data_IF_132895189370
#
_entry.id   IF_132895189370
#
_cell.length_a   1.000
_cell.length_b   1.000
_cell.length_c   1.000
_cell.angle_alpha   90.00
_cell.angle_beta   90.00
_cell.angle_gamma   90.00
#
_symmetry.space_group_name_H-M   'P 1'
#
loop_
_entity.id
_entity.type
_entity.pdbx_description
1 polymer ?
#
# COMPACT_ATOMS: atom_id res chain seq x y z
N UNK A 1 47.04 -48.78 -5.01
CA UNK A 1 45.81 -48.33 -5.61
C UNK A 1 45.06 -48.07 -4.80
N UNK A 2 44.66 -46.75 -3.91
CA UNK A 2 44.47 -46.64 -2.69
C UNK A 2 42.84 -45.71 -3.21
N UNK A 3 41.97 -46.74 -2.92
CA UNK A 3 40.48 -45.95 -2.96
C UNK A 3 40.22 -45.40 -1.78
N UNK A 4 39.81 -44.08 -1.98
CA UNK A 4 39.62 -43.34 -0.68
C UNK A 4 38.12 -43.18 -1.04
N UNK A 5 37.11 -43.45 0.23
CA UNK A 5 35.92 -43.46 0.22
C UNK A 5 35.74 -41.57 0.73
N UNK A 6 34.98 -41.30 -0.47
CA UNK A 6 34.03 -39.87 -0.16
C UNK A 6 32.94 -40.36 1.06
N UNK A 7 32.93 -39.22 2.32
CA UNK A 7 31.58 -39.01 2.47
C UNK A 7 30.88 -38.40 1.90
N UNK A 8 29.71 -38.56 1.49
CA UNK A 8 28.44 -38.01 1.04
C UNK A 8 28.15 -37.03 2.34
N UNK A 9 28.32 -35.65 2.13
CA UNK A 9 28.12 -34.89 3.16
C UNK A 9 26.40 -34.07 1.99
N UNK A 10 25.42 -34.38 2.62
CA UNK A 10 24.53 -34.05 1.96
C UNK A 10 24.69 -32.77 3.11
N UNK A 11 24.51 -31.60 2.49
CA UNK A 11 24.17 -30.46 3.28
C UNK A 11 22.56 -30.73 3.30
N UNK A 12 22.31 -30.66 4.42
CA UNK A 12 20.98 -30.26 4.51
C UNK A 12 20.60 -28.65 4.96
N UNK A 13 19.83 -28.39 4.23
CA UNK A 13 19.98 -27.04 4.68
C UNK A 13 19.24 -26.14 5.83
N UNK A 14 19.59 -26.80 6.76
CA UNK A 14 19.21 -26.50 8.07
C UNK A 14 19.64 -24.54 8.39
N UNK A 15 18.36 -24.15 8.78
CA UNK A 15 17.88 -22.58 9.56
C UNK A 15 18.31 -22.03 8.36
N UNK A 16 17.23 -21.53 7.55
CA UNK A 16 16.62 -20.12 7.49
C UNK A 16 16.92 -19.08 8.20
N UNK A 17 18.35 -18.50 8.50
CA UNK A 17 18.24 -17.06 9.71
C UNK A 17 17.40 -16.30 8.91
N UNK A 18 16.55 -15.90 9.12
CA UNK A 18 15.79 -14.66 8.84
C UNK A 18 16.93 -13.28 8.67
N UNK A 19 16.58 -12.50 7.46
CA UNK A 19 17.75 -11.14 7.58
C UNK A 19 17.61 -10.06 8.26
N UNK A 20 18.66 -9.79 8.86
CA UNK A 20 18.21 -8.40 9.79
C UNK A 20 17.58 -7.24 9.13
N UNK A 21 16.87 -6.76 10.62
CA UNK A 21 15.42 -5.84 9.59
C UNK A 21 16.10 -4.69 10.43
N UNK A 22 16.08 -3.32 9.61
CA UNK A 22 16.59 -2.07 10.42
C UNK A 22 15.80 -1.58 10.57
N UNK A 23 15.41 -0.60 11.42
CA UNK A 23 14.17 0.37 11.55
C UNK A 23 14.70 1.45 12.27
N UNK A 24 14.37 2.59 11.03
CA UNK A 24 14.75 4.22 11.09
C UNK A 24 14.08 5.35 11.79
N UNK A 25 13.98 5.11 13.06
CA UNK A 25 13.39 5.75 13.90
C UNK A 25 13.72 7.38 14.63
N UNK A 26 14.56 7.98 13.46
CA UNK A 26 14.62 9.43 13.69
C UNK A 26 14.63 9.96 12.77
N UNK A 27 14.49 11.52 12.60
CA UNK A 27 14.86 12.42 11.17
C UNK A 27 15.99 11.98 10.40
N UNK A 28 16.96 11.89 11.14
CA UNK A 28 18.17 11.61 10.65
C UNK A 28 18.60 10.46 9.84
N UNK A 29 17.94 9.03 10.46
CA UNK A 29 18.22 8.13 9.93
C UNK A 29 17.18 7.70 8.67
N UNK A 30 15.85 8.13 8.59
CA UNK A 30 15.02 8.49 7.95
C UNK A 30 15.17 9.57 6.69
N UNK A 31 16.14 10.02 6.78
CA UNK A 31 16.38 10.77 5.58
C UNK A 31 17.79 10.35 4.85
N UNK A 32 18.49 9.23 5.52
CA UNK A 32 19.40 8.98 5.08
C UNK A 32 18.92 7.41 3.96
N UNK A 33 17.76 7.12 4.84
CA UNK A 33 17.61 5.77 3.94
C UNK A 33 16.97 6.20 3.04
N UNK A 34 15.70 7.29 2.95
CA UNK A 34 15.02 8.02 1.63
C UNK A 34 15.43 8.52 0.82
N UNK A 35 16.39 9.28 1.11
CA UNK A 35 17.37 10.24 0.42
C UNK A 35 18.53 10.00 -0.28
N UNK A 36 19.37 9.64 1.00
CA UNK A 36 21.07 9.62 0.40
C UNK A 36 21.30 8.05 -0.30
N UNK A 37 20.11 7.24 0.33
CA UNK A 37 20.35 5.73 -0.25
C UNK A 37 19.14 5.21 -0.79
N UNK A 38 18.53 6.04 -1.32
CA UNK A 38 16.65 5.64 -1.47
C UNK A 38 16.45 4.54 -2.88
N UNK A 39 17.36 4.54 -3.57
CA UNK A 39 17.62 3.60 -4.78
C UNK A 39 17.70 2.55 -4.15
N UNK A 40 18.92 2.19 -3.00
CA UNK A 40 19.12 0.66 -2.62
C UNK A 40 18.36 0.42 -1.61
N UNK A 41 17.25 0.92 -1.39
CA UNK A 41 16.27 0.77 0.01
C UNK A 41 15.19 1.14 -1.07
N UNK A 42 14.79 0.97 -2.34
CA UNK A 42 13.89 1.10 -3.69
C UNK A 42 12.74 -0.10 -3.75
N UNK A 43 13.61 -1.26 -3.44
CA UNK A 43 13.15 -2.71 -3.64
C UNK A 43 12.21 -2.75 -2.23
N UNK A 44 10.74 -3.31 -3.28
CA UNK A 44 9.85 -3.85 -1.82
C UNK A 44 10.25 -5.29 -1.34
N UNK A 45 10.47 -5.62 -0.49
CA UNK A 45 9.75 -7.50 0.29
C UNK A 45 9.07 -7.50 -1.00
N UNK A 46 8.81 -8.86 -1.20
CA UNK A 46 7.94 -9.70 -2.23
C UNK A 46 7.27 -10.43 -1.32
N UNK A 47 5.59 -9.71 -1.04
CA UNK A 47 4.62 -9.86 -0.12
C UNK A 47 3.25 -10.49 -0.48
N UNK A 48 3.43 -11.61 0.38
CA UNK A 48 2.26 -12.72 -0.51
C UNK A 48 0.84 -11.96 -1.22
N UNK A 49 0.90 -10.77 -0.15
CA UNK A 49 -0.18 -10.51 -1.32
C UNK A 49 -0.70 -9.63 -2.09
N UNK A 50 1.01 -9.16 -2.61
CA UNK A 50 1.29 -8.83 -3.71
C UNK A 50 1.18 -9.83 -4.61
N UNK A 51 1.52 -11.13 -4.33
CA UNK A 51 1.25 -12.02 -5.78
C UNK A 51 0.02 -12.36 -5.68
N UNK A 52 -0.55 -12.73 -4.54
CA UNK A 52 -2.33 -12.89 -4.84
C UNK A 52 -2.68 -11.64 -5.11
N UNK A 53 -3.19 -10.77 -4.53
CA UNK A 53 -3.74 -9.61 -5.06
C UNK A 53 -3.65 -8.46 -6.24
N UNK A 54 -1.84 -8.27 -6.14
CA UNK A 54 -1.55 -7.61 -7.03
C UNK A 54 -1.14 -7.96 -8.43
N UNK A 55 -1.64 -9.01 -8.96
CA UNK A 55 -1.12 -9.59 -10.25
C UNK A 55 0.25 -9.90 -9.98
N UNK A 56 1.29 -10.54 -8.93
CA UNK A 56 2.10 -10.91 -9.00
C UNK A 56 3.09 -9.60 -8.63
N UNK A 57 2.86 -8.54 -7.87
CA UNK A 57 3.48 -7.36 -7.53
C UNK A 57 3.90 -6.44 -8.64
N UNK A 58 3.27 -6.39 -9.87
CA UNK A 58 2.67 -5.40 -10.87
C UNK A 58 1.87 -4.37 -10.84
N UNK A 59 1.70 -3.96 -9.29
CA UNK A 59 1.17 -2.32 -9.01
C UNK A 59 2.00 -1.50 -8.93
N UNK A 60 1.80 -0.32 -8.39
CA UNK A 60 2.36 0.75 -8.26
C UNK A 60 3.24 1.11 -6.69
N UNK A 61 2.23 -0.09 -5.72
CA UNK A 61 2.96 0.15 -4.95
C UNK A 61 3.34 -0.91 -4.17
N UNK A 62 3.89 -2.16 -4.35
CA UNK A 62 4.52 -3.39 -4.32
C UNK A 62 5.46 -3.91 -5.64
N UNK A 63 5.64 -3.34 -7.21
CA UNK A 63 5.99 -3.48 -7.80
C UNK A 63 7.83 -3.11 -7.79
N UNK A 64 8.58 -4.24 -7.74
CA UNK A 64 10.23 -4.22 -7.35
C UNK A 64 10.31 -2.82 -7.91
N UNK A 65 11.54 -2.27 -7.64
CA UNK A 65 11.85 -0.94 -8.28
C UNK A 65 12.66 -1.15 -9.76
N UNK A 66 12.45 -0.69 -11.10
CA UNK A 66 12.33 -0.62 -12.36
C UNK A 66 11.98 -0.18 -13.31
N UNK A 67 11.99 -0.08 -14.62
CA UNK A 67 11.88 0.50 -15.62
C UNK A 67 10.17 0.84 -15.59
N UNK A 68 9.53 -0.35 -15.27
CA UNK A 68 8.55 -0.53 -15.28
C UNK A 68 7.17 0.40 -14.67
N UNK A 69 7.81 -0.02 -13.39
CA UNK A 69 7.74 0.69 -11.64
C UNK A 69 7.95 2.65 -12.23
N UNK A 70 9.51 2.58 -12.53
CA UNK A 70 9.83 4.20 -13.00
C UNK A 70 8.48 4.87 -13.74
N UNK A 71 8.75 3.88 -15.23
CA UNK A 71 7.06 4.36 -16.11
C UNK A 71 5.97 4.77 -15.18
N UNK A 72 5.18 3.71 -14.70
CA UNK A 72 4.18 3.94 -14.08
C UNK A 72 4.02 5.08 -13.34
N UNK A 73 5.09 5.04 -12.33
CA UNK A 73 5.13 6.35 -11.48
C UNK A 73 4.98 7.53 -12.33
N UNK A 74 5.96 7.67 -13.52
CA UNK A 74 6.10 9.17 -13.81
C UNK A 74 4.29 9.19 -14.44
N UNK A 75 3.84 8.09 -15.14
CA UNK A 75 2.52 8.45 -15.63
C UNK A 75 1.53 8.45 -14.85
N UNK A 76 1.29 7.98 -13.27
CA UNK A 76 0.33 8.55 -12.12
C UNK A 76 0.62 9.95 -12.35
N UNK A 77 1.93 10.44 -11.88
CA UNK A 77 1.99 11.69 -11.29
C UNK A 77 2.11 12.68 -12.01
N UNK A 78 2.31 12.48 -13.57
CA UNK A 78 1.98 13.41 -14.55
C UNK A 78 0.14 13.92 -14.83
N UNK A 79 0.02 12.77 -14.94
CA UNK A 79 -1.20 12.19 -15.99
C UNK A 79 -2.45 12.52 -14.73
N UNK A 80 -2.31 11.77 -14.04
CA UNK A 80 -3.51 11.39 -13.13
C UNK A 80 -3.29 11.96 -11.35
N UNK A 81 -2.27 12.39 -10.87
CA UNK A 81 -2.14 12.66 -9.78
C UNK A 81 -1.74 14.44 -9.81
N UNK A 82 -1.49 14.62 -11.23
CA UNK A 82 -0.73 16.28 -11.33
C UNK A 82 -1.35 17.50 -10.74
N UNK A 83 -0.84 18.26 -10.49
CA UNK A 83 -1.37 19.71 -9.24
C UNK A 83 -2.68 19.99 -10.21
N UNK A 84 -2.26 19.58 -11.62
CA UNK A 84 -3.81 20.62 -12.63
C UNK A 84 -5.21 19.55 -12.02
N UNK A 85 -4.84 17.86 -12.40
CA UNK A 85 -5.83 17.35 -12.25
C UNK A 85 -6.88 16.94 -10.68
N UNK A 86 -5.51 17.52 -10.03
CA UNK A 86 -6.22 17.38 -8.51
C UNK A 86 -6.67 18.88 -7.99
N UNK A 87 -6.44 19.97 -8.86
CA UNK A 87 -7.24 20.79 -9.03
C UNK A 87 -8.65 20.53 -9.41
N UNK A 88 -8.64 19.71 -10.48
CA UNK A 88 -9.90 19.44 -11.47
C UNK A 88 -10.60 19.17 -10.55
N UNK A 89 -10.69 18.06 -9.85
CA UNK A 89 -11.20 17.99 -8.79
C UNK A 89 -11.93 18.53 -7.47
N UNK A 90 -11.79 19.90 -7.24
CA UNK A 90 -12.08 20.81 -6.21
C UNK A 90 -13.64 20.51 -6.39
N UNK A 91 -14.55 20.65 -7.14
CA UNK A 91 -15.63 20.50 -6.85
C UNK A 91 -16.31 19.33 -5.76
N UNK A 92 -16.04 18.18 -6.49
CA UNK A 92 -15.92 17.22 -6.00
C UNK A 92 -15.49 16.69 -4.24
N UNK A 93 -14.70 17.23 -4.06
CA UNK A 93 -14.41 17.57 -2.81
C UNK A 93 -14.97 18.28 -1.71
N UNK A 94 -15.26 19.42 -2.09
CA UNK A 94 -16.12 20.36 -1.77
C UNK A 94 -17.86 20.02 -1.30
N UNK A 95 -18.56 19.30 -2.54
CA UNK A 95 -19.12 18.53 -2.11
C UNK A 95 -19.20 17.53 -1.92
N UNK A 96 -18.88 16.59 -1.12
CA UNK A 96 -18.71 15.60 -0.53
C UNK A 96 -18.54 15.80 0.85
N UNK A 97 -17.32 17.23 1.11
CA UNK A 97 -17.50 17.51 2.76
C UNK A 97 -18.42 18.27 3.07
N UNK A 98 -19.27 18.77 2.23
CA UNK A 98 -20.92 19.50 2.82
C UNK A 98 -21.63 18.42 3.18
N UNK A 99 -21.82 17.36 2.28
CA UNK A 99 -22.63 15.97 2.75
C UNK A 99 -22.33 15.64 4.08
N UNK A 100 -20.90 15.81 4.29
CA UNK A 100 -20.64 14.95 5.73
C UNK A 100 -21.27 15.98 6.32
N UNK A 101 -20.83 17.75 6.74
CA UNK A 101 -21.30 18.29 7.15
C UNK A 101 -22.59 18.39 7.39
N UNK A 102 -23.50 18.24 6.80
CA UNK A 102 -24.79 18.68 6.37
C UNK A 102 -25.15 17.20 7.23
N UNK A 103 -24.89 15.64 7.24
CA UNK A 103 -25.14 14.76 8.08
C UNK A 103 -24.56 14.88 9.36
N UNK A 104 -23.53 15.55 9.73
CA UNK A 104 -23.31 15.72 10.83
C UNK A 104 -24.14 16.45 11.89
N UNK A 105 -24.43 17.75 11.25
CA UNK A 105 -25.65 18.58 11.65
C UNK A 105 -26.74 18.05 11.58
N UNK A 106 -27.45 17.45 11.16
CA UNK A 106 -28.44 16.38 11.13
C UNK A 106 -28.61 15.33 12.14
N UNK A 107 -27.53 15.52 12.83
CA UNK A 107 -27.52 13.90 13.63
C UNK A 107 -26.90 14.68 15.02
N UNK A 108 -27.64 15.90 15.56
CA UNK A 108 -27.37 16.96 16.64
C UNK A 108 -28.25 16.20 17.56
N UNK A 109 -27.98 15.75 18.52
CA UNK A 109 -28.33 15.10 19.54
C UNK A 109 -28.42 13.18 19.55
N UNK A 110 -27.78 13.04 18.57
CA UNK A 110 -27.19 11.86 18.46
C UNK A 110 -25.98 11.16 18.60
N UNK A 111 -25.59 10.25 18.58
CA UNK A 111 -24.05 9.69 18.81
C UNK A 111 -23.37 9.76 17.03
N UNK A 112 -21.85 10.03 17.01
CA UNK A 112 -21.68 10.02 15.03
C UNK A 112 -20.57 9.18 15.29
N UNK A 113 -20.61 8.04 14.68
CA UNK A 113 -19.47 7.41 14.41
C UNK A 113 -18.60 7.99 13.27
N UNK A 114 -17.96 9.49 13.44
CA UNK A 114 -17.30 9.97 12.44
C UNK A 114 -16.01 9.85 11.34
N UNK A 115 -15.48 8.21 12.38
CA UNK A 115 -14.36 7.47 11.44
C UNK A 115 -15.22 6.63 9.86
N UNK A 116 -16.08 6.20 10.44
CA UNK A 116 -17.34 5.76 9.19
C UNK A 116 -17.45 6.74 8.27
N UNK A 117 -18.19 7.81 8.81
CA UNK A 117 -18.52 8.71 7.79
C UNK A 117 -17.32 9.82 6.71
N UNK A 118 -16.42 9.75 7.57
CA UNK A 118 -14.99 10.43 6.49
C UNK A 118 -14.36 9.45 5.67
N UNK A 119 -14.19 7.84 6.30
CA UNK A 119 -13.97 7.01 5.22
C UNK A 119 -15.16 7.01 3.77
N UNK A 120 -16.21 6.90 4.45
CA UNK A 120 -17.38 7.10 3.36
C UNK A 120 -16.61 7.92 2.37
N UNK A 121 -17.00 9.49 2.77
CA UNK A 121 -16.54 10.82 1.88
C UNK A 121 -15.55 10.26 0.94
N UNK A 122 -14.13 9.77 1.77
CA UNK A 122 -13.19 9.73 1.07
C UNK A 122 -12.99 8.88 -0.06
N UNK A 123 -13.91 7.74 -0.02
CA UNK A 123 -14.34 7.02 -0.58
C UNK A 123 -15.53 7.74 -2.17
N UNK A 124 -16.38 7.90 -1.57
CA UNK A 124 -16.88 9.43 -2.70
C UNK A 124 -16.68 9.94 -3.67
N UNK A 125 -15.36 10.46 -2.58
CA UNK A 125 -14.23 11.39 -3.72
C UNK A 125 -13.80 10.87 -4.64
N UNK A 126 -13.07 9.74 -4.22
CA UNK A 126 -12.22 8.70 -4.77
C UNK A 126 -12.84 8.08 -5.90
N UNK A 127 -14.16 7.47 -5.63
CA UNK A 127 -14.71 7.11 -6.54
C UNK A 127 -15.10 7.88 -7.62
N UNK A 128 -15.78 8.79 -7.41
CA UNK A 128 -16.16 10.24 -8.49
C UNK A 128 -15.08 11.02 -9.01
N UNK A 129 -13.91 11.19 -8.47
CA UNK A 129 -12.65 11.03 -9.18
C UNK A 129 -12.02 10.20 -9.81
N UNK A 130 -12.35 9.33 -9.42
CA UNK A 130 -11.49 8.09 -10.76
C UNK A 130 -12.44 7.75 -11.89
N UNK A 131 -13.91 7.26 -11.82
CA UNK A 131 -14.87 6.70 -12.44
C UNK A 131 -15.72 7.49 -12.57
N UNK A 132 -16.03 8.41 -12.09
CA UNK A 132 -17.05 9.82 -12.65
C UNK A 132 -18.34 10.13 -11.34
N UNK A 133 -18.48 8.61 -11.06
CA UNK A 133 -19.79 8.81 -9.53
C UNK A 133 -19.23 7.71 -8.51
N UNK A 134 -20.22 8.03 -7.85
CA UNK A 134 -20.63 6.81 -6.54
C UNK A 134 -20.38 5.90 -6.55
N UNK A 135 -19.84 5.02 -5.64
CA UNK A 135 -20.33 3.23 -5.60
C UNK A 135 -21.33 3.02 -4.95
N UNK A 136 -21.87 2.12 -6.08
CA UNK A 136 -23.32 1.60 -5.40
C UNK A 136 -22.82 0.83 -4.60
N UNK A 137 -21.96 -0.13 -4.52
CA UNK A 137 -21.36 -1.02 -3.38
C UNK A 137 -20.10 -0.51 -2.18
N UNK A 138 -20.70 0.51 -2.18
CA UNK A 138 -19.52 1.35 -1.09
C UNK A 138 -19.05 0.74 0.37
N UNK A 139 -20.02 0.06 0.87
CA UNK A 139 -19.89 -0.35 2.06
C UNK A 139 -19.12 -1.75 1.87
N UNK A 140 -18.93 -2.52 1.08
CA UNK A 140 -18.20 -3.60 0.45
C UNK A 140 -16.58 -3.40 -0.10
N UNK A 141 -16.69 -2.21 -0.44
CA UNK A 141 -15.30 -1.58 -1.44
C UNK A 141 -14.72 -0.98 -0.25
N UNK A 142 -15.29 -0.45 1.08
CA UNK A 142 -14.97 0.37 1.96
C UNK A 142 -13.92 -1.15 2.84
N UNK A 143 -14.73 -1.84 3.24
CA UNK A 143 -14.23 -3.30 3.76
C UNK A 143 -13.18 -4.02 2.92
N UNK A 144 -13.30 -4.49 1.51
CA UNK A 144 -12.21 -4.91 0.75
C UNK A 144 -10.98 -4.26 1.23
N UNK A 145 -10.97 -2.77 1.24
CA UNK A 145 -9.99 -1.91 1.18
C UNK A 145 -9.16 -1.91 2.52
N UNK A 146 -9.79 -2.05 3.80
CA UNK A 146 -9.54 -2.24 4.91
C UNK A 146 -8.91 -3.97 5.39
N UNK A 147 -9.28 -4.39 4.24
CA UNK A 147 -8.62 -6.12 4.71
C UNK A 147 -7.28 -5.69 3.42
N UNK A 148 -7.38 -5.01 2.54
CA UNK A 148 -6.20 -5.22 1.91
C UNK A 148 -5.06 -4.50 2.80
N UNK A 149 -5.60 -3.20 3.49
CA UNK A 149 -4.49 -2.41 4.29
C UNK A 149 -4.02 -3.30 5.31
N UNK A 150 -5.16 -3.89 6.15
CA UNK A 150 -4.67 -5.29 7.35
C UNK A 150 -3.77 -6.12 7.14
N UNK A 151 -3.76 -6.85 5.56
CA UNK A 151 -2.82 -7.98 4.91
C UNK A 151 -2.19 -6.87 4.51
N UNK A 152 -1.90 -6.07 4.15
CA UNK A 152 -0.68 -4.91 3.76
C UNK A 152 0.23 -4.35 4.27
N UNK A 153 0.01 -4.11 5.59
CA UNK A 153 0.69 -3.94 6.76
C UNK A 153 2.09 -4.25 7.13
N UNK A 154 2.41 -5.46 6.48
CA UNK A 154 3.46 -6.42 6.80
C UNK A 154 3.86 -7.25 7.84
N UNK A 155 3.14 -7.16 8.89
CA UNK A 155 3.22 -8.00 9.92
C UNK A 155 2.53 -9.62 9.93
N UNK A 156 2.54 -10.00 8.98
CA UNK A 156 2.20 -11.24 8.48
C UNK A 156 2.86 -12.40 8.83
N UNK A 157 2.29 -13.22 9.72
CA UNK A 157 3.35 -13.98 10.45
C UNK A 157 3.97 -15.43 9.39
N UNK A 158 3.64 -15.67 8.47
CA UNK A 158 3.90 -15.89 6.93
C UNK A 158 5.12 -15.57 6.16
N UNK A 159 5.32 -13.94 6.66
CA UNK A 159 6.41 -13.28 6.06
C UNK A 159 7.27 -12.76 7.00
N UNK A 160 6.90 -13.69 8.23
CA UNK A 160 8.22 -13.94 9.64
C UNK A 160 8.36 -14.93 9.88
N UNK A 161 8.16 -16.60 8.76
CA UNK A 161 8.61 -17.73 8.93
C UNK A 161 8.66 -18.02 7.48
N UNK A 162 10.29 -18.89 7.28
CA UNK A 162 9.70 -19.63 6.08
C UNK A 162 9.17 -20.34 5.65
#
# INVERSE_FOLDING_TARGET
TRRKSAPTGTCRPDTASRPPRIVASTPRAAKEVLKTHDLSCADRPDMLLGRIMLKNSRDIVLAPYGDYWRQMRKISTSELLSANKVRSFRNIREEESWQLVESVRSSVGSPVNFSTQVTGMANAVICRAAIGKKCAYQDELIEVVEDIAYWGSGFFVADLFP
#
